data_IF_851412229991
#
_entry.id   IF_851412229991
#
_cell.length_a   1.000
_cell.length_b   1.000
_cell.length_c   1.000
_cell.angle_alpha   90.00
_cell.angle_beta   90.00
_cell.angle_gamma   90.00
#
_symmetry.space_group_name_H-M   'P 1'
#
loop_
_entity.id
_entity.type
_entity.pdbx_description
1 polymer ?
#
# COMPACT_ATOMS: atom_id res chain seq x y z
N UNK A 1 27.76 -45.47 -41.24
CA UNK A 1 26.88 -44.97 -39.36
C UNK A 1 27.65 -43.68 -38.29
N UNK A 2 29.12 -44.14 -37.89
CA UNK A 2 30.02 -43.00 -37.84
C UNK A 2 30.01 -41.51 -38.98
N UNK A 3 30.30 -42.53 -39.81
CA UNK A 3 30.66 -41.47 -41.23
C UNK A 3 30.36 -40.14 -41.63
N UNK A 4 28.86 -41.11 -42.20
CA UNK A 4 27.54 -40.61 -42.69
C UNK A 4 27.09 -39.16 -41.56
N UNK A 5 27.07 -39.45 -40.47
CA UNK A 5 27.08 -38.12 -39.60
C UNK A 5 27.91 -36.87 -39.49
N UNK A 6 29.17 -37.79 -39.69
CA UNK A 6 30.03 -36.59 -39.60
C UNK A 6 30.35 -35.54 -41.31
N UNK A 7 29.99 -36.28 -42.03
CA UNK A 7 29.76 -35.71 -43.77
C UNK A 7 28.95 -35.05 -43.75
N UNK A 8 27.32 -34.98 -42.99
CA UNK A 8 26.02 -34.66 -43.37
C UNK A 8 26.51 -32.98 -42.56
N UNK A 9 27.34 -33.03 -40.98
CA UNK A 9 27.53 -32.35 -40.02
C UNK A 9 28.16 -31.25 -40.77
N UNK A 10 29.43 -31.54 -41.47
CA UNK A 10 30.45 -31.52 -42.08
C UNK A 10 29.81 -29.93 -43.39
N UNK A 11 28.95 -30.42 -44.04
CA UNK A 11 27.60 -30.20 -45.40
C UNK A 11 26.82 -29.01 -44.78
N UNK A 12 26.56 -29.54 -43.68
CA UNK A 12 25.56 -28.60 -43.05
C UNK A 12 26.46 -27.40 -42.32
N UNK A 13 27.00 -27.26 -41.92
CA UNK A 13 28.28 -26.84 -40.99
C UNK A 13 29.07 -25.57 -42.24
N UNK A 14 28.74 -26.13 -43.59
CA UNK A 14 29.41 -25.09 -44.84
C UNK A 14 27.97 -24.52 -45.42
N UNK A 15 27.37 -24.86 -45.29
CA UNK A 15 25.86 -24.47 -45.58
C UNK A 15 25.30 -22.92 -45.01
N UNK A 16 25.27 -23.46 -43.35
CA UNK A 16 25.55 -22.41 -42.28
C UNK A 16 26.73 -21.40 -41.99
N UNK A 17 27.41 -21.75 -42.70
CA UNK A 17 28.77 -20.82 -42.55
C UNK A 17 28.37 -19.36 -43.16
N UNK A 18 27.60 -19.48 -44.67
CA UNK A 18 26.89 -18.02 -44.85
C UNK A 18 25.42 -17.73 -44.17
N UNK A 19 25.37 -18.28 -43.43
CA UNK A 19 23.66 -17.58 -42.56
C UNK A 19 24.92 -17.57 -41.64
N UNK A 20 24.72 -16.27 -41.04
CA UNK A 20 24.88 -15.55 -40.01
C UNK A 20 23.75 -14.91 -39.22
N UNK A 21 23.17 -16.12 -38.19
CA UNK A 21 22.46 -16.01 -37.04
C UNK A 21 22.66 -14.64 -36.30
N UNK A 22 22.38 -13.32 -37.13
CA UNK A 22 22.54 -12.46 -36.28
C UNK A 22 21.35 -12.12 -35.14
N UNK A 23 21.22 -12.79 -34.15
CA UNK A 23 20.01 -13.02 -33.11
C UNK A 23 19.83 -14.15 -32.32
N UNK A 24 21.10 -14.68 -32.20
CA UNK A 24 20.70 -16.17 -31.51
C UNK A 24 20.94 -15.77 -30.19
N UNK A 25 22.10 -14.86 -29.91
CA UNK A 25 22.20 -14.04 -28.05
C UNK A 25 20.66 -14.07 -27.71
N UNK A 26 19.97 -12.88 -28.32
CA UNK A 26 18.52 -12.35 -28.27
C UNK A 26 17.32 -13.12 -28.58
N UNK A 27 17.74 -14.44 -28.41
CA UNK A 27 16.64 -15.62 -28.65
C UNK A 27 17.05 -16.47 -27.39
N UNK A 28 18.29 -16.75 -26.91
CA UNK A 28 18.79 -17.45 -26.00
C UNK A 28 18.39 -16.78 -25.07
N UNK A 29 18.74 -15.25 -24.81
CA UNK A 29 18.47 -13.86 -23.44
C UNK A 29 17.02 -14.08 -22.90
N UNK A 30 15.71 -14.05 -24.00
CA UNK A 30 14.24 -14.44 -24.23
C UNK A 30 14.07 -15.66 -23.41
N UNK A 31 14.70 -16.56 -23.94
CA UNK A 31 14.42 -18.23 -23.20
C UNK A 31 15.03 -18.61 -22.22
N UNK A 32 15.77 -18.29 -21.74
CA UNK A 32 16.67 -18.12 -20.58
C UNK A 32 17.29 -16.69 -20.12
N UNK A 33 16.69 -16.03 -19.79
CA UNK A 33 16.98 -14.89 -18.72
C UNK A 33 17.93 -15.41 -17.71
N UNK A 34 19.43 -14.76 -17.91
CA UNK A 34 20.39 -14.99 -17.00
C UNK A 34 20.41 -14.41 -16.00
N UNK A 35 19.37 -13.25 -15.94
CA UNK A 35 19.71 -11.91 -14.78
C UNK A 35 18.32 -11.70 -13.71
N UNK A 36 18.40 -11.23 -12.42
CA UNK A 36 16.97 -11.04 -11.56
C UNK A 36 15.98 -9.80 -12.49
N UNK A 37 17.70 -8.95 -12.72
CA UNK A 37 16.87 -7.65 -13.49
C UNK A 37 16.36 -7.70 -14.42
N UNK A 38 16.47 -9.01 -15.43
CA UNK A 38 16.07 -9.00 -16.55
C UNK A 38 14.75 -9.51 -16.64
N UNK A 39 14.38 -10.21 -15.50
CA UNK A 39 13.51 -10.97 -15.12
C UNK A 39 12.13 -9.68 -14.63
N UNK A 40 12.91 -8.50 -14.19
CA UNK A 40 11.92 -7.74 -13.78
C UNK A 40 11.50 -6.88 -14.99
N UNK A 41 12.59 -6.40 -16.10
CA UNK A 41 12.15 -6.02 -17.18
C UNK A 41 11.44 -6.85 -18.36
N UNK A 42 11.22 -8.20 -18.36
CA UNK A 42 10.43 -9.49 -18.85
C UNK A 42 9.05 -9.19 -18.63
N UNK A 43 8.83 -8.53 -16.57
CA UNK A 43 7.72 -8.49 -16.30
C UNK A 43 6.79 -7.41 -17.14
N UNK A 44 7.79 -6.17 -17.39
CA UNK A 44 7.01 -5.02 -18.00
C UNK A 44 6.28 -4.56 -19.47
N UNK A 45 6.81 -5.99 -20.14
CA UNK A 45 7.09 -6.12 -21.20
C UNK A 45 6.43 -7.35 -21.60
N UNK A 46 5.57 -8.10 -20.93
CA UNK A 46 4.46 -8.67 -21.11
C UNK A 46 3.26 -8.25 -21.12
N UNK A 47 2.73 -8.97 -22.30
CA UNK A 47 1.66 -7.86 -22.28
C UNK A 47 0.75 -7.45 -21.14
N UNK A 48 0.55 -6.90 -19.99
CA UNK A 48 0.05 -6.95 -18.81
C UNK A 48 -1.46 -6.21 -19.28
N UNK A 49 -2.28 -7.39 -19.45
CA UNK A 49 -3.97 -6.94 -19.73
C UNK A 49 -4.33 -6.97 -18.11
N UNK A 50 -3.92 -5.58 -17.91
CA UNK A 50 -4.56 -4.71 -16.35
C UNK A 50 -5.87 -5.13 -16.19
N UNK A 51 -6.78 -6.00 -15.97
CA UNK A 51 -8.06 -5.89 -15.75
C UNK A 51 -8.61 -4.70 -15.13
N UNK A 52 -9.96 -3.97 -15.94
CA UNK A 52 -10.28 -2.96 -14.77
C UNK A 52 -10.49 -3.29 -13.25
N UNK A 53 -10.78 -4.68 -13.13
CA UNK A 53 -11.02 -4.04 -11.31
C UNK A 53 -9.63 -4.67 -10.90
N UNK A 54 -8.05 -5.01 -11.57
CA UNK A 54 -6.78 -4.75 -10.77
C UNK A 54 -6.89 -3.59 -10.69
N UNK A 55 -6.86 -2.60 -11.54
CA UNK A 55 -6.79 -0.96 -11.56
C UNK A 55 -7.71 -0.58 -10.12
N UNK A 56 -8.86 -0.68 -9.89
CA UNK A 56 -9.72 -0.66 -8.65
C UNK A 56 -9.33 -1.06 -7.46
N UNK A 57 -9.25 -2.34 -7.78
CA UNK A 57 -8.40 -3.27 -6.18
C UNK A 57 -6.99 -2.33 -5.82
N UNK A 58 -6.16 -2.00 -6.82
CA UNK A 58 -4.81 -1.37 -6.75
C UNK A 58 -5.25 0.45 -6.13
N UNK A 59 -6.23 0.89 -6.54
CA UNK A 59 -6.82 2.56 -6.29
C UNK A 59 -7.62 2.58 -4.66
N UNK A 60 -8.26 1.52 -4.56
CA UNK A 60 -9.09 1.55 -3.05
C UNK A 60 -8.12 1.04 -2.10
N UNK A 61 -6.78 0.56 -2.45
CA UNK A 61 -5.82 -0.48 -0.98
C UNK A 61 -5.22 1.64 -1.13
N UNK A 62 -4.79 1.66 -2.41
CA UNK A 62 -4.12 3.31 -1.80
C UNK A 62 -4.98 4.42 -1.60
N UNK A 63 -5.91 4.74 -1.66
CA UNK A 63 -6.80 5.43 -0.88
C UNK A 63 -7.21 5.09 0.38
N UNK A 64 -7.47 4.00 0.84
CA UNK A 64 -7.37 3.40 2.05
C UNK A 64 -5.89 3.74 2.92
N UNK A 65 -4.73 3.74 2.23
CA UNK A 65 -3.51 3.84 2.77
C UNK A 65 -2.95 5.40 3.33
N UNK A 66 -3.41 6.31 2.28
CA UNK A 66 -3.48 7.62 2.22
C UNK A 66 -4.36 8.41 3.00
N UNK A 67 -5.40 7.73 3.37
CA UNK A 67 -6.34 8.41 4.38
C UNK A 67 -6.16 8.32 5.65
N UNK A 68 -5.47 6.41 6.09
CA UNK A 68 -5.20 5.98 6.75
C UNK A 68 -4.09 6.98 7.54
N UNK A 69 -2.89 6.64 6.47
CA UNK A 69 -2.09 7.76 6.51
C UNK A 69 -1.83 9.66 7.02
N UNK A 70 -3.17 10.00 6.83
CA UNK A 70 -3.52 11.07 6.86
C UNK A 70 -3.92 11.33 7.78
N UNK A 71 -5.14 10.46 8.25
CA UNK A 71 -5.49 10.77 9.70
C UNK A 71 -4.67 10.37 10.94
N UNK A 72 -3.74 8.82 10.57
CA UNK A 72 -2.82 8.84 11.39
C UNK A 72 -1.72 10.20 12.01
N UNK A 73 -1.66 10.49 10.97
CA UNK A 73 -0.41 12.09 11.38
C UNK A 73 -1.33 13.30 12.02
N UNK A 74 -2.53 13.41 11.85
CA UNK A 74 -3.42 14.19 12.43
C UNK A 74 -3.02 13.63 14.38
N UNK A 75 -3.70 12.31 14.56
CA UNK A 75 -4.32 12.22 15.81
C UNK A 75 -2.65 12.02 16.48
N UNK A 76 -1.01 12.33 15.39
CA UNK A 76 -0.05 12.54 16.46
C UNK A 76 0.33 13.86 16.27
N UNK A 77 -0.08 14.57 15.72
CA UNK A 77 0.42 16.39 15.86
C UNK A 77 -0.83 16.71 16.67
N UNK A 78 -2.18 16.51 16.46
CA UNK A 78 -3.04 17.39 17.54
C UNK A 78 -3.67 16.26 18.83
N UNK A 79 -2.87 15.88 19.92
CA UNK A 79 -3.84 14.97 20.53
C UNK A 79 -4.61 16.04 21.14
N UNK A 80 -5.84 15.72 21.03
CA UNK A 80 -7.22 16.08 21.48
C UNK A 80 -6.91 17.00 22.62
N UNK A 81 -7.11 18.08 22.97
CA UNK A 81 -6.69 18.96 24.17
C UNK A 81 -7.48 18.21 25.07
N UNK A 82 -6.32 17.57 26.06
CA UNK A 82 -7.10 17.28 27.41
C UNK A 82 -7.29 18.20 28.13
N UNK A 83 -8.67 19.03 27.90
CA UNK A 83 -8.73 19.48 29.12
C UNK A 83 -8.60 18.62 30.56
N UNK A 84 -7.85 19.49 31.45
CA UNK A 84 -7.54 18.45 32.90
C UNK A 84 -9.02 18.61 33.85
N UNK A 85 -9.99 17.55 33.51
CA UNK A 85 -11.15 17.19 34.10
C UNK A 85 -9.79 16.55 35.77
N UNK A 86 -9.60 17.50 36.25
CA UNK A 86 -9.61 17.57 38.04
C UNK A 86 -11.25 16.78 38.05
N UNK A 87 -11.07 15.24 37.91
CA UNK A 87 -12.68 14.78 38.19
C UNK A 87 -12.30 14.75 39.69
N UNK A 88 -13.18 15.52 40.87
CA UNK A 88 -13.51 15.04 41.79
C UNK A 88 -14.21 13.83 41.99
N UNK A 89 -14.13 13.21 42.31
CA UNK A 89 -14.90 11.70 42.21
C UNK A 89 -16.17 11.56 43.62
N UNK A 90 -16.36 12.82 43.83
CA UNK A 90 -17.49 13.16 44.95
C UNK A 90 -18.70 13.29 44.27
N UNK A 91 -19.33 12.00 44.12
CA UNK A 91 -20.73 12.01 44.16
C UNK A 91 -21.86 12.89 45.48
N UNK A 92 -22.89 13.93 44.85
CA UNK A 92 -23.73 14.62 45.05
C UNK A 92 -24.86 14.39 44.84
N UNK A 93 -25.83 13.92 46.02
CA UNK A 93 -27.24 13.77 46.25
C UNK A 93 -28.09 14.88 45.71
N UNK A 94 -28.83 15.33 44.52
CA UNK A 94 -29.38 16.62 44.35
C UNK A 94 -30.88 15.89 43.55
N UNK A 95 -31.72 16.82 44.72
CA UNK A 95 -33.32 16.61 43.91
C UNK A 95 -33.69 15.01 43.73
N UNK A 96 -32.91 13.89 44.43
CA UNK A 96 -33.16 12.13 44.87
C UNK A 96 -32.54 11.98 43.51
N UNK A 97 -31.48 12.34 43.00
CA UNK A 97 -30.72 11.95 41.94
C UNK A 97 -29.22 12.63 42.07
N UNK A 98 -28.50 11.60 41.85
CA UNK A 98 -26.86 11.29 41.94
C UNK A 98 -26.27 12.30 40.71
N UNK A 99 -25.41 13.33 40.92
CA UNK A 99 -24.72 13.68 40.02
C UNK A 99 -23.14 14.30 40.54
N UNK A 100 -22.19 13.98 39.66
CA UNK A 100 -20.94 14.54 40.08
C UNK A 100 -20.72 15.67 40.27
N UNK A 101 -19.98 15.84 41.30
CA UNK A 101 -19.65 17.33 41.48
C UNK A 101 -19.59 18.49 40.67
N UNK A 102 -18.70 18.51 39.83
CA UNK A 102 -17.82 19.26 39.20
C UNK A 102 -19.05 19.49 37.86
N UNK A 103 -19.56 18.48 37.48
CA UNK A 103 -20.59 18.88 36.53
C UNK A 103 -21.95 19.84 37.37
N UNK A 104 -22.35 19.36 38.30
CA UNK A 104 -23.39 19.87 39.32
C UNK A 104 -23.52 21.84 39.69
N UNK A 105 -21.72 21.93 40.13
CA UNK A 105 -21.42 22.91 40.31
C UNK A 105 -21.13 23.70 39.25
N UNK A 106 -20.71 22.96 37.65
CA UNK A 106 -20.83 24.13 36.61
C UNK A 106 -21.97 24.57 36.28
N UNK A 107 -23.05 23.66 36.20
CA UNK A 107 -24.42 23.65 35.38
C UNK A 107 -24.93 25.24 36.59
N UNK A 108 -24.54 24.92 37.54
CA UNK A 108 -25.12 25.79 38.60
C UNK A 108 -24.87 27.35 38.62
N UNK A 109 -23.44 27.46 38.51
CA UNK A 109 -22.49 28.67 38.03
C UNK A 109 -22.81 29.40 36.99
N UNK A 110 -23.21 28.69 35.80
CA UNK A 110 -23.81 29.01 34.04
C UNK A 110 -25.12 29.69 34.23
N UNK A 111 -26.03 29.10 35.22
CA UNK A 111 -27.24 29.59 35.58
C UNK A 111 -27.82 30.88 36.12
N UNK A 112 -26.73 30.76 37.13
CA UNK A 112 -26.46 31.95 38.06
C UNK A 112 -26.34 33.28 37.02
N UNK A 113 -24.91 33.01 36.56
CA UNK A 113 -24.46 34.33 35.45
C UNK A 113 -25.19 34.09 33.79
N UNK A 114 -26.45 33.40 33.76
CA UNK A 114 -27.32 33.68 32.49
C UNK A 114 -28.74 34.13 33.71
N UNK A 115 -28.82 34.07 34.72
CA UNK A 115 -29.92 35.15 35.11
C UNK A 115 -29.35 36.54 35.77
N UNK A 116 -28.37 37.45 34.94
CA UNK A 116 -27.76 38.12 35.74
C UNK A 116 -27.98 39.24 34.34
N UNK A 117 -28.32 38.59 33.41
CA UNK A 117 -28.93 39.88 32.30
C UNK A 117 -30.26 40.41 32.28
#
# INVERSE_FOLDING_TARGET
MRSEEQEMAEQLKQELEEIRFLGAEKVISRTFPKSSRERLSSLWNKEVEISAAAIGYFGAVAAVLLLGGLLWREAIVRPAVSVPLQVSNELLEAGGNYYWKDQYERMVARLENSGQD
#
